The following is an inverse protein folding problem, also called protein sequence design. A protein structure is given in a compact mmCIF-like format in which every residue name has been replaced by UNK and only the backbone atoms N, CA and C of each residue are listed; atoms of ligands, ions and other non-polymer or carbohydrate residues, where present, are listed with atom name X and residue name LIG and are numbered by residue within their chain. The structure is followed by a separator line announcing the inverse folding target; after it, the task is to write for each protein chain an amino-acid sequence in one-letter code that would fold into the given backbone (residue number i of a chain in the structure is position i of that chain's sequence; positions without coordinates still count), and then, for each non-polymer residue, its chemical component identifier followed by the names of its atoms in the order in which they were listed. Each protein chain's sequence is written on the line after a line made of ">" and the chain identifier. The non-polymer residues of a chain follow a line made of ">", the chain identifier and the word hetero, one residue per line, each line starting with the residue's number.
data_IF_409736218681
#
_entry.id   IF_409736218681
#
_cell.length_a   1.000
_cell.length_b   1.000
_cell.length_c   1.000
_cell.angle_alpha   90.00
_cell.angle_beta   90.00
_cell.angle_gamma   90.00
#
_symmetry.space_group_name_H-M   'P 1'
#
loop_
_entity.id
_entity.type
_entity.pdbx_description
1 polymer ?
#
# COMPACT_ATOMS: atom_id res chain seq x y z
N UNK A 1 3.57 -4.42 -3.73
CA UNK A 1 3.29 -3.25 -2.87
C UNK A 1 4.11 -3.32 -1.80
N UNK A 2 4.08 -2.36 -0.84
CA UNK A 2 3.92 -2.15 0.34
C UNK A 2 3.64 -0.94 0.88
N UNK A 3 2.58 -0.67 1.96
CA UNK A 3 2.17 0.36 3.05
C UNK A 3 3.13 0.91 3.52
N UNK A 4 3.53 2.81 3.42
CA UNK A 4 4.51 2.93 3.78
C UNK A 4 3.51 4.14 4.71
N UNK A 5 3.64 3.81 6.24
CA UNK A 5 3.08 5.56 7.24
C UNK A 5 3.84 6.49 7.29
N UNK A 6 3.43 7.33 7.65
CA UNK A 6 4.21 8.54 7.57
C UNK A 6 5.17 8.33 8.77
N UNK A 7 4.75 8.07 9.62
CA UNK A 7 5.00 8.08 11.53
C UNK A 7 5.85 6.76 11.89
N UNK A 8 5.58 5.71 11.08
CA UNK A 8 5.91 4.09 11.52
C UNK A 8 6.69 3.34 10.36
N UNK A 9 7.01 4.33 9.12
CA UNK A 9 7.55 3.13 8.28
C UNK A 9 6.62 2.47 7.44
N UNK A 10 7.26 1.55 6.67
CA UNK A 10 6.77 0.50 5.99
C UNK A 10 6.60 -0.78 5.98
N UNK A 11 5.67 -1.48 5.68
CA UNK A 11 5.44 -3.04 6.36
C UNK A 11 6.05 -3.26 4.62
N UNK A 12 6.24 -4.79 4.81
CA UNK A 12 6.74 -5.66 4.03
C UNK A 12 6.34 -5.65 2.35
N UNK A 13 7.71 -5.90 1.77
CA UNK A 13 6.63 -5.52 0.66
C UNK A 13 5.76 -7.41 0.33
N UNK A 14 4.87 -6.97 -0.34
CA UNK A 14 3.75 -8.17 -1.11
C UNK A 14 3.79 -8.17 -2.40
N UNK A 15 3.53 -9.31 -3.11
CA UNK A 15 3.23 -9.54 -4.78
C UNK A 15 1.62 -9.39 -4.64
N UNK A 16 1.30 -8.08 -5.67
CA UNK A 16 -0.16 -8.22 -5.70
C UNK A 16 -0.14 -8.90 -7.14
N UNK A 17 -0.92 -8.77 -8.03
CA UNK A 17 -1.33 -9.21 -9.39
C UNK A 17 -2.20 -8.13 -9.87
N UNK A 18 -2.29 -7.72 -10.90
CA UNK A 18 -2.95 -6.84 -11.86
C UNK A 18 -4.28 -7.23 -12.01
N UNK A 19 -5.57 -6.72 -11.68
CA UNK A 19 -7.22 -6.79 -11.37
C UNK A 19 -7.26 -7.67 -10.14
N UNK A 20 -6.85 -7.18 -9.30
CA UNK A 20 -7.24 -8.43 -8.14
C UNK A 20 -6.76 -6.68 -6.64
N UNK A 21 -7.75 -7.47 -5.85
CA UNK A 21 -7.84 -6.25 -4.97
C UNK A 21 -6.70 -7.10 -3.43
N UNK A 22 -6.36 -6.83 -3.14
CA UNK A 22 -5.49 -7.02 -1.48
C UNK A 22 -5.72 -5.67 -0.52
N UNK A 23 -5.65 -6.69 0.50
CA UNK A 23 -5.36 -5.79 2.05
C UNK A 23 -4.39 -4.67 1.77
N UNK A 24 -4.43 -3.66 1.85
CA UNK A 24 -3.62 -2.76 2.07
C UNK A 24 -3.04 -2.74 3.28
N UNK A 25 -3.56 -2.50 4.40
CA UNK A 25 -3.31 -2.35 5.96
C UNK A 25 -4.50 -2.88 6.41
N UNK A 26 -4.52 -3.69 7.60
CA UNK A 26 -5.20 -3.28 9.09
C UNK A 26 -4.59 -2.62 9.98
N UNK A 27 -5.83 -2.43 11.05
CA UNK A 27 -5.90 -1.79 12.27
C UNK A 27 -5.09 -0.33 12.23
N UNK A 28 -5.44 0.17 10.86
CA UNK A 28 -5.24 1.95 10.46
C UNK A 28 -6.08 2.79 11.56
N UNK A 29 -5.60 3.72 12.42
CA UNK A 29 -6.50 4.75 12.89
C UNK A 29 -6.85 5.60 12.23
N UNK A 30 -8.02 6.14 12.22
CA UNK A 30 -8.71 7.34 11.61
C UNK A 30 -7.37 8.46 11.66
N UNK A 31 -7.63 9.05 10.59
CA UNK A 31 -6.52 10.41 10.73
C UNK A 31 -4.85 9.42 9.75
N UNK A 32 -4.59 8.31 10.18
CA UNK A 32 -3.33 8.26 9.81
C UNK A 32 -3.08 8.12 7.98
N UNK A 33 -1.67 8.85 8.29
CA UNK A 33 -1.22 9.55 6.57
C UNK A 33 -0.60 8.33 6.41
N UNK A 34 -0.54 7.52 5.51
CA UNK A 34 0.07 6.30 4.39
C UNK A 34 0.24 6.89 2.96
N UNK A 35 0.86 5.92 2.41
CA UNK A 35 0.67 6.13 0.77
C UNK A 35 1.26 4.72 0.46
N UNK A 36 0.96 3.78 -0.37
CA UNK A 36 1.34 2.95 -0.86
C UNK A 36 2.22 2.88 -1.99
N UNK A 37 3.56 2.05 -2.08
CA UNK A 37 4.63 1.95 -2.56
C UNK A 37 4.30 0.88 -3.93
N UNK A 38 4.85 1.01 -5.15
CA UNK A 38 4.48 -0.59 -5.79
C UNK A 38 5.88 -0.31 -6.03
N UNK A 39 6.61 -1.81 -6.13
CA UNK A 39 7.65 -2.53 -6.55
C UNK A 39 8.10 -2.53 -8.09
N UNK A 40 8.92 -1.25 -9.04
CA UNK A 40 8.94 -1.79 -10.40
C UNK A 40 8.95 -0.75 -11.20
N UNK A 41 9.04 -0.49 -12.41
CA UNK A 41 9.08 1.02 -13.56
C UNK A 41 7.51 1.47 -12.93
N UNK A 42 7.69 2.79 -13.06
CA UNK A 42 6.71 3.93 -13.53
C UNK A 42 5.23 3.31 -13.71
N UNK A 43 5.07 2.40 -14.42
CA UNK A 43 4.20 1.63 -14.56
C UNK A 43 3.52 0.92 -13.56
N UNK A 44 3.35 0.62 -12.69
CA UNK A 44 2.98 0.03 -11.64
C UNK A 44 2.35 1.04 -10.79
N UNK A 45 0.93 0.75 -11.36
CA UNK A 45 -0.41 1.60 -10.80
C UNK A 45 -0.92 0.81 -9.69
N UNK A 46 -1.82 1.22 -8.69
CA UNK A 46 -2.83 1.00 -8.14
C UNK A 46 -3.90 1.62 -7.59
N UNK A 47 -5.36 1.37 -7.30
CA UNK A 47 -6.20 1.85 -6.75
C UNK A 47 -6.47 1.69 -5.17
N UNK A 48 -6.85 2.85 -4.76
CA UNK A 48 -7.15 2.64 -3.42
C UNK A 48 -8.60 2.75 -2.86
N UNK A 49 -9.20 1.96 -1.90
CA UNK A 49 -10.45 2.31 -1.37
C UNK A 49 -10.26 2.20 0.24
N UNK A 50 -10.92 2.76 0.60
CA UNK A 50 -10.80 3.00 2.45
C UNK A 50 -12.40 3.12 2.88
#
# INVERSE_FOLDING_TARGET
>A
MRTCFKTTGCNGWRTLRAGNWGVAATDVLDGTKFYLQFAGTSRATGLIDY
#
